data_IF_255396393121
#
_entry.id   IF_255396393121
#
_cell.length_a   1.000
_cell.length_b   1.000
_cell.length_c   1.000
_cell.angle_alpha   90.00
_cell.angle_beta   90.00
_cell.angle_gamma   90.00
#
_symmetry.space_group_name_H-M   'P 1'
#
loop_
_entity.id
_entity.type
_entity.pdbx_description
1 polymer ?
#
# COMPACT_ATOMS: atom_id res chain seq x y z
N UNK A 1 -5.82 17.03 16.36
CA UNK A 1 -6.08 15.38 15.56
C UNK A 1 -5.14 14.97 15.86
N UNK A 2 -5.46 13.47 16.58
CA UNK A 2 -4.07 12.67 16.45
C UNK A 2 -3.89 11.92 14.90
N UNK A 3 -2.63 11.75 15.04
CA UNK A 3 -2.30 11.30 13.55
C UNK A 3 -3.00 9.80 13.03
N UNK A 4 -3.26 9.25 11.84
CA UNK A 4 -3.82 7.92 11.87
C UNK A 4 -2.33 7.39 11.60
N UNK A 5 -1.63 7.44 10.98
CA UNK A 5 -0.26 6.51 10.93
C UNK A 5 0.52 7.46 11.42
N UNK A 6 1.65 6.92 13.05
CA UNK A 6 2.91 7.35 13.04
C UNK A 6 3.57 6.28 13.49
N UNK A 7 5.13 6.69 12.97
CA UNK A 7 6.53 5.94 12.87
C UNK A 7 7.11 6.40 13.71
N UNK A 8 7.73 5.96 14.86
CA UNK A 8 8.62 6.78 16.32
C UNK A 8 10.13 6.02 15.97
N UNK A 9 11.65 6.76 15.98
CA UNK A 9 12.36 6.38 15.74
C UNK A 9 13.04 4.65 15.77
N UNK A 10 12.01 3.89 14.58
CA UNK A 10 12.02 2.60 13.65
C UNK A 10 13.38 2.55 13.26
N UNK A 11 14.12 1.59 13.76
CA UNK A 11 15.22 1.40 12.87
C UNK A 11 15.35 -0.25 12.07
N UNK A 12 15.74 -0.34 11.17
CA UNK A 12 15.89 -1.76 10.59
C UNK A 12 17.18 -2.15 9.92
N UNK A 13 17.91 -3.04 9.92
CA UNK A 13 18.43 -3.77 9.83
C UNK A 13 18.49 -5.24 8.92
N UNK A 14 18.84 -5.71 7.99
CA UNK A 14 19.29 -7.28 7.32
C UNK A 14 19.96 -7.96 7.87
N UNK A 15 19.99 -9.01 7.99
CA UNK A 15 21.29 -10.10 8.09
C UNK A 15 21.11 -11.52 7.02
N UNK A 16 22.48 -11.13 6.10
CA UNK A 16 22.65 -12.02 5.12
C UNK A 16 23.07 -13.04 5.05
N UNK A 17 22.37 -14.21 6.12
CA UNK A 17 23.34 -15.45 6.50
C UNK A 17 24.31 -16.40 5.61
N UNK A 18 23.49 -16.03 3.97
CA UNK A 18 24.43 -16.49 2.76
C UNK A 18 25.55 -15.97 2.58
N UNK A 19 26.27 -14.74 2.92
CA UNK A 19 27.28 -14.12 2.88
C UNK A 19 27.97 -13.51 4.09
N UNK A 20 28.13 -14.61 4.55
CA UNK A 20 28.78 -14.60 6.12
C UNK A 20 28.17 -13.30 7.17
N UNK A 21 26.75 -13.65 7.51
CA UNK A 21 25.91 -13.02 8.13
C UNK A 21 26.62 -11.58 8.44
N UNK A 22 27.00 -11.03 7.19
CA UNK A 22 26.68 -9.40 6.99
C UNK A 22 25.37 -8.60 7.46
N UNK A 23 25.54 -7.86 8.21
CA UNK A 23 24.75 -7.01 8.24
C UNK A 23 24.06 -5.55 7.06
N UNK A 24 23.14 -5.59 6.10
CA UNK A 24 22.97 -4.29 5.96
C UNK A 24 21.73 -3.42 6.87
N UNK A 25 22.34 -2.65 7.17
CA UNK A 25 21.12 -1.43 8.23
C UNK A 25 20.67 -0.58 6.94
N UNK A 26 19.29 -0.83 6.91
CA UNK A 26 18.42 -0.17 5.90
C UNK A 26 17.95 1.22 6.17
N UNK A 27 17.73 1.03 7.57
CA UNK A 27 16.80 2.64 7.90
C UNK A 27 17.55 2.23 9.69
N UNK A 28 17.64 3.86 10.19
CA UNK A 28 17.88 3.84 11.67
C UNK A 28 16.89 5.70 11.94
N UNK A 29 15.93 5.33 13.03
CA UNK A 29 15.94 6.48 13.85
C UNK A 29 14.71 7.01 12.69
N UNK A 30 14.20 6.48 11.73
CA UNK A 30 13.09 6.80 11.16
C UNK A 30 11.37 7.45 12.16
N UNK A 31 11.09 8.72 11.49
CA UNK A 31 10.47 9.19 12.69
C UNK A 31 9.30 9.65 11.24
N UNK A 32 8.18 9.58 11.29
CA UNK A 32 6.82 10.60 10.45
C UNK A 32 5.58 10.34 11.09
N UNK A 33 4.64 11.16 10.83
CA UNK A 33 2.95 11.01 11.28
C UNK A 33 2.59 11.21 9.82
N UNK A 34 1.34 10.90 10.07
CA UNK A 34 0.21 10.89 8.56
C UNK A 34 -0.81 10.85 9.24
N UNK A 35 -1.54 12.41 8.70
CA UNK A 35 -3.33 12.74 9.34
C UNK A 35 -4.15 12.22 8.54
N UNK A 36 -5.41 12.10 9.00
CA UNK A 36 -6.50 11.71 8.68
C UNK A 36 -6.74 12.65 6.91
N UNK A 37 -7.31 12.21 6.17
CA UNK A 37 -7.23 13.21 4.52
C UNK A 37 -6.12 13.68 4.03
N UNK A 38 -4.97 13.20 4.89
CA UNK A 38 -2.84 13.76 4.49
C UNK A 38 -2.73 12.37 3.10
N UNK A 39 -1.69 12.83 2.14
CA UNK A 39 -1.36 12.07 1.84
C UNK A 39 -0.07 12.43 1.39
N UNK A 40 1.11 11.23 1.79
CA UNK A 40 2.51 11.51 1.60
C UNK A 40 2.93 10.90 0.68
N UNK A 41 4.39 11.19 0.36
CA UNK A 41 5.45 10.39 -0.97
C UNK A 41 6.13 10.34 0.05
N UNK A 42 6.95 9.05 0.07
CA UNK A 42 7.74 8.64 0.22
C UNK A 42 9.06 8.70 -0.83
N UNK A 43 10.14 9.25 -0.91
CA UNK A 43 11.17 9.71 -1.77
C UNK A 43 12.74 9.37 -1.47
N UNK A 44 13.38 9.21 -2.00
CA UNK A 44 14.65 8.67 -2.35
C UNK A 44 15.02 8.14 -3.33
N UNK A 45 16.65 7.53 -3.31
CA UNK A 45 16.66 6.66 -4.34
C UNK A 45 16.67 5.26 -4.61
N UNK A 46 16.32 4.26 -5.49
CA UNK A 46 16.55 3.13 -4.63
C UNK A 46 17.30 2.48 -4.73
N UNK A 47 16.91 1.75 -3.60
CA UNK A 47 17.08 1.18 -2.56
C UNK A 47 17.46 1.57 -1.30
N UNK A 48 16.73 3.15 -1.30
CA UNK A 48 16.74 4.04 0.42
C UNK A 48 15.79 2.97 1.30
N UNK A 49 15.07 2.22 1.16
CA UNK A 49 14.28 2.00 1.93
C UNK A 49 12.66 2.16 2.20
N UNK A 50 12.29 2.57 1.09
CA UNK A 50 11.04 3.27 1.01
C UNK A 50 9.61 1.82 0.73
N UNK A 51 10.56 1.31 0.31
CA UNK A 51 8.98 -0.02 0.33
C UNK A 51 9.55 -0.85 1.36
N UNK A 52 11.38 -0.63 2.46
CA UNK A 52 10.99 -1.42 3.66
C UNK A 52 10.05 -0.84 4.73
N UNK A 53 10.04 0.51 4.58
CA UNK A 53 9.10 1.52 5.38
C UNK A 53 7.84 0.95 5.73
N UNK A 54 7.26 1.05 4.36
CA UNK A 54 5.72 0.26 3.56
C UNK A 54 5.46 -0.67 4.69
N UNK A 55 6.61 -1.93 4.33
CA UNK A 55 6.47 -3.24 5.13
C UNK A 55 6.93 -3.11 6.40
N UNK A 56 6.98 -2.80 7.17
CA UNK A 56 7.30 -2.50 8.57
C UNK A 56 5.82 -2.00 8.84
N UNK A 57 5.40 -0.60 8.42
CA UNK A 57 3.58 -0.08 8.69
C UNK A 57 3.02 -0.82 8.18
N UNK A 58 2.65 -1.99 7.36
CA UNK A 58 2.12 -3.13 6.87
C UNK A 58 1.89 -4.30 7.93
N UNK A 59 3.29 -4.25 8.85
CA UNK A 59 3.47 -5.78 9.63
C UNK A 59 4.01 -7.12 9.23
N UNK A 60 5.04 -6.58 8.13
CA UNK A 60 5.06 -7.52 7.01
C UNK A 60 7.06 -8.07 7.27
N UNK A 61 7.29 -6.79 7.78
CA UNK A 61 8.40 -6.57 8.52
C UNK A 61 8.69 -6.45 10.34
N UNK A 62 9.32 -6.93 10.64
CA UNK A 62 10.08 -6.48 12.46
C UNK A 62 10.82 -5.60 12.20
N UNK A 63 10.56 -4.36 12.92
CA UNK A 63 11.76 -3.32 13.38
C UNK A 63 12.61 -4.00 14.51
N UNK A 64 13.49 -3.31 14.12
CA UNK A 64 14.32 -3.19 15.69
C UNK A 64 13.83 -2.78 16.95
N UNK A 65 14.06 -1.46 16.10
CA UNK A 65 13.38 -0.65 17.12
C UNK A 65 12.59 0.24 16.65
N UNK A 66 12.03 1.36 18.25
CA UNK A 66 11.13 2.31 17.62
C UNK A 66 9.09 1.46 17.49
N UNK A 67 8.71 2.61 17.16
CA UNK A 67 7.61 2.30 17.40
C UNK A 67 6.73 2.38 16.45
N UNK A 68 5.40 1.78 15.65
CA UNK A 68 4.78 2.20 15.02
C UNK A 68 3.11 1.51 15.08
N UNK A 69 2.68 3.12 15.16
CA UNK A 69 1.17 2.95 15.41
C UNK A 69 0.34 3.28 14.04
N UNK A 70 -1.03 2.50 13.77
CA UNK A 70 -1.62 2.69 12.58
C UNK A 70 -3.22 2.67 13.62
N UNK A 71 -4.11 3.85 13.71
CA UNK A 71 -4.84 4.10 14.38
C UNK A 71 -4.47 3.61 15.99
N UNK A 72 -5.05 2.72 16.56
CA UNK A 72 -4.90 2.51 17.86
C UNK A 72 -3.75 1.77 18.59
N UNK A 73 -3.69 0.83 17.08
CA UNK A 73 -2.80 -0.62 17.42
C UNK A 73 -1.34 -0.12 17.11
N UNK A 74 0.00 -0.83 18.29
CA UNK A 74 1.05 -0.76 17.31
C UNK A 74 1.21 -1.69 16.98
N UNK A 75 1.31 -1.87 15.88
CA UNK A 75 1.95 -3.53 14.91
C UNK A 75 3.33 -3.80 15.13
N UNK A 76 4.31 -3.08 15.94
CA UNK A 76 4.99 -3.40 16.22
C UNK A 76 5.60 -5.04 17.13
N UNK A 77 4.49 -4.62 18.31
CA UNK A 77 3.71 -5.36 19.47
C UNK A 77 2.56 -6.04 19.42
N UNK A 78 1.80 -5.91 18.06
CA UNK A 78 0.35 -6.45 18.17
C UNK A 78 1.15 -8.29 17.67
N UNK A 79 -0.28 -8.91 18.69
CA UNK A 79 -0.73 -10.25 18.28
C UNK A 79 -1.02 -10.50 16.90
N UNK A 80 -0.41 -11.63 15.91
CA UNK A 80 -0.61 -11.80 14.27
C UNK A 80 -2.18 -11.32 14.65
N UNK A 81 -3.07 -11.79 15.23
CA UNK A 81 -4.62 -11.52 14.82
C UNK A 81 -5.26 -10.53 14.86
N UNK A 82 -4.36 -9.48 15.45
CA UNK A 82 -4.55 -8.02 15.50
C UNK A 82 -4.51 -7.36 14.33
N UNK A 83 -2.61 -7.68 13.47
CA UNK A 83 -2.59 -7.26 12.64
C UNK A 83 -3.27 -7.90 11.30
N UNK A 84 -3.83 -8.91 11.07
CA UNK A 84 -4.85 -9.56 10.68
C UNK A 84 -5.95 -8.57 10.10
N UNK A 85 -6.34 -8.09 11.91
CA UNK A 85 -7.40 -7.49 11.59
C UNK A 85 -7.78 -6.17 11.36
N UNK A 86 -6.55 -5.28 11.06
CA UNK A 86 -6.02 -4.61 11.28
C UNK A 86 -5.91 -4.09 9.83
N UNK A 87 -5.20 -5.11 8.84
CA UNK A 87 -5.53 -5.38 7.68
C UNK A 87 -7.01 -5.74 6.50
N UNK A 88 -7.93 -5.73 7.44
CA UNK A 88 -9.13 -6.43 7.41
C UNK A 88 -9.61 -5.05 6.78
N UNK A 89 -10.03 -3.94 8.50
CA UNK A 89 -10.89 -3.37 8.34
C UNK A 89 -10.02 -1.74 8.71
N UNK A 90 -8.33 -1.44 8.25
CA UNK A 90 -7.76 -0.11 8.73
C UNK A 90 -7.23 0.35 7.98
N UNK A 91 -6.07 -0.75 7.61
CA UNK A 91 -4.44 -0.60 6.47
C UNK A 91 -4.81 -1.50 5.17
N UNK A 92 -5.50 -0.84 3.92
CA UNK A 92 -5.00 -0.81 2.74
C UNK A 92 -3.94 -1.28 2.23
N UNK A 93 -3.38 -1.71 1.35
CA UNK A 93 -2.19 -1.97 0.74
C UNK A 93 -2.54 -2.52 -0.90
N UNK A 94 -1.87 -1.18 -1.85
CA UNK A 94 -1.87 -1.88 -2.91
C UNK A 94 -0.33 -2.06 -3.02
N UNK A 95 0.38 -2.80 -3.40
CA UNK A 95 1.59 -3.76 -3.59
C UNK A 95 2.21 -3.44 -5.11
N UNK A 96 3.07 -3.33 -5.26
CA UNK A 96 4.39 -3.37 -6.20
C UNK A 96 3.69 -4.38 -7.47
N UNK A 97 3.33 -5.77 -7.15
CA UNK A 97 3.17 -6.54 -8.10
C UNK A 97 1.60 -7.10 -7.30
N UNK A 98 0.73 -7.86 -8.54
CA UNK A 98 -0.53 -8.34 -7.93
C UNK A 98 -0.30 -9.59 -7.14
N UNK A 99 -0.51 -9.87 -6.21
CA UNK A 99 -0.49 -11.06 -5.50
C UNK A 99 -1.81 -11.92 -4.92
N UNK A 100 -2.34 -12.83 -5.95
CA UNK A 100 -3.18 -13.73 -5.79
C UNK A 100 -3.25 -14.89 -5.70
N UNK A 101 -4.41 -15.73 -4.95
CA UNK A 101 -4.15 -17.72 -5.21
C UNK A 101 -4.62 -17.95 -6.76
N UNK A 102 -4.12 -18.18 -7.03
CA UNK A 102 -4.30 -19.71 -8.76
C UNK A 102 -5.57 -19.64 -8.68
N UNK A 103 -6.19 -19.74 -9.68
CA UNK A 103 -7.28 -20.14 -10.28
C UNK A 103 -8.27 -19.25 -9.69
N UNK A 104 -8.22 -18.16 -8.59
CA UNK A 104 -9.65 -17.52 -8.46
C UNK A 104 -9.68 -16.42 -9.17
N UNK A 105 -11.24 -16.07 -9.67
CA UNK A 105 -11.43 -15.46 -10.47
C UNK A 105 -10.78 -13.44 -10.11
N UNK A 106 -11.01 -13.19 -11.36
CA UNK A 106 -10.44 -11.09 -11.48
C UNK A 106 -12.00 -10.72 -10.71
N UNK A 107 -13.18 -11.60 -10.49
CA UNK A 107 -14.06 -10.26 -9.44
C UNK A 107 -13.96 -11.10 -8.32
N UNK A 108 -14.37 -12.39 -7.66
CA UNK A 108 -13.47 -13.12 -6.21
C UNK A 108 -12.34 -12.37 -5.80
N UNK A 109 -11.15 -12.05 -6.60
CA UNK A 109 -9.97 -11.15 -6.25
C UNK A 109 -10.25 -9.82 -5.65
N UNK A 110 -11.53 -9.00 -6.29
CA UNK A 110 -11.70 -7.14 -5.99
C UNK A 110 -12.38 -7.53 -5.19
N UNK A 111 -13.96 -8.60 -5.39
CA UNK A 111 -14.73 -8.62 -4.08
C UNK A 111 -14.23 -8.91 -2.96
N UNK A 112 -13.68 -10.06 -2.45
CA UNK A 112 -12.67 -10.33 -1.25
C UNK A 112 -12.94 -9.41 -0.38
N UNK A 113 -11.90 -8.24 -0.32
CA UNK A 113 -11.48 -7.42 0.57
C UNK A 113 -12.90 -6.65 1.60
N UNK A 114 -13.94 -6.93 0.62
CA UNK A 114 -15.38 -6.43 0.99
C UNK A 114 -16.34 -7.59 1.93
N UNK A 115 -16.40 -8.77 1.11
CA UNK A 115 -16.31 -10.29 2.41
C UNK A 115 -15.93 -9.89 3.58
N UNK A 116 -14.71 -10.12 3.32
CA UNK A 116 -13.82 -10.39 4.65
C UNK A 116 -14.30 -9.27 5.78
N UNK A 117 -14.78 -8.57 5.59
CA UNK A 117 -15.52 -7.40 6.12
C UNK A 117 -17.21 -7.98 6.42
N UNK A 118 -17.64 -8.81 6.00
CA UNK A 118 -19.25 -9.06 6.85
C UNK A 118 -19.59 -7.85 5.83
N UNK A 119 -19.18 -7.99 4.37
CA UNK A 119 -20.57 -7.35 3.38
C UNK A 119 -21.23 -8.91 2.85
N UNK A 120 -22.25 -9.18 2.68
CA UNK A 120 -22.78 -9.94 1.64
C UNK A 120 -21.85 -10.63 -0.05
N UNK A 121 -22.13 -11.79 -0.53
CA UNK A 121 -21.80 -11.66 -2.01
C UNK A 121 -22.45 -10.49 -3.21
N UNK A 122 -23.15 -10.32 -2.94
CA UNK A 122 -23.87 -9.49 -3.91
C UNK A 122 -23.42 -7.89 -4.04
N UNK A 123 -23.57 -7.57 -2.84
CA UNK A 123 -22.81 -6.26 -2.58
C UNK A 123 -21.37 -6.38 -3.00
N UNK A 124 -21.02 -7.10 -2.74
CA UNK A 124 -19.08 -6.91 -2.81
C UNK A 124 -18.92 -7.14 -4.22
N UNK A 125 -19.69 -7.98 -5.28
CA UNK A 125 -19.28 -8.44 -6.55
C UNK A 125 -19.96 -7.00 -7.77
N UNK A 126 -20.91 -6.44 -6.94
CA UNK A 126 -21.55 -4.98 -7.83
C UNK A 126 -20.79 -4.47 -7.59
N UNK A 127 -20.16 -3.97 -6.10
CA UNK A 127 -18.69 -2.98 -5.94
C UNK A 127 -17.59 -3.16 -6.87
N UNK A 128 -17.31 -4.93 -7.11
CA UNK A 128 -16.24 -4.77 -7.82
C UNK A 128 -16.24 -5.11 -9.48
N UNK A 129 -17.08 -5.26 -9.46
CA UNK A 129 -17.62 -4.85 -10.94
C UNK A 129 -17.98 -3.55 -11.43
N UNK A 130 -18.17 -2.39 -10.35
CA UNK A 130 -17.79 -1.06 -10.43
C UNK A 130 -16.68 -0.60 -11.01
N UNK A 131 -15.68 -1.13 -10.26
CA UNK A 131 -14.55 -0.53 -10.41
C UNK A 131 -13.45 -1.23 -11.18
N UNK A 132 -13.86 -2.68 -11.57
CA UNK A 132 -13.08 -3.16 -12.68
C UNK A 132 -13.41 -2.26 -14.12
N UNK A 133 -14.69 -2.17 -14.43
CA UNK A 133 -15.38 -0.92 -15.04
C UNK A 133 -14.62 -0.10 -15.46
N UNK A 134 -14.80 1.07 -13.72
CA UNK A 134 -13.87 2.10 -14.10
C UNK A 134 -12.41 1.67 -13.91
N UNK A 135 -11.50 0.87 -13.89
CA UNK A 135 -10.03 0.76 -14.16
C UNK A 135 -10.42 0.34 -15.93
N UNK A 136 -10.99 0.22 -16.66
CA UNK A 136 -11.04 -0.36 -17.65
C UNK A 136 -10.51 -1.61 -18.01
N UNK A 137 -11.13 -2.46 -17.06
CA UNK A 137 -10.55 -4.44 -17.28
C UNK A 137 -12.13 -4.61 -18.03
N UNK A 138 -11.60 -5.16 -19.33
CA UNK A 138 -12.87 -6.57 -19.87
C UNK A 138 -13.71 -7.48 -19.21
N UNK A 139 -15.11 -7.01 -19.48
CA UNK A 139 -15.70 -7.96 -18.69
C UNK A 139 -15.54 -9.43 -19.08
N UNK A 140 -15.00 -9.97 -20.42
CA UNK A 140 -14.52 -11.18 -20.34
C UNK A 140 -13.13 -11.84 -19.43
N UNK A 141 -12.74 -11.12 -18.61
CA UNK A 141 -11.45 -11.27 -17.78
C UNK A 141 -11.92 -11.35 -16.65
N UNK A 142 -13.37 -10.86 -16.50
CA UNK A 142 -13.93 -10.85 -14.62
C UNK A 142 -13.61 -12.33 -14.39
N UNK A 143 -14.16 -13.33 -15.06
CA UNK A 143 -14.20 -14.65 -14.24
C UNK A 143 -12.85 -15.57 -14.86
N UNK A 144 -11.83 -14.91 -15.13
CA UNK A 144 -10.57 -15.53 -15.37
C UNK A 144 -9.52 -15.14 -14.06
N UNK A 145 -8.65 -16.12 -13.97
CA UNK A 145 -7.71 -15.79 -12.91
C UNK A 145 -6.86 -14.63 -13.29
N UNK A 146 -6.50 -13.59 -12.24
CA UNK A 146 -5.97 -12.70 -13.38
C UNK A 146 -4.34 -12.63 -13.39
N UNK A 147 -3.80 -14.20 -12.76
CA UNK A 147 -1.94 -14.59 -12.81
C UNK A 147 -2.08 -14.64 -14.37
N UNK A 148 -2.81 -14.77 -15.52
CA UNK A 148 -2.47 -14.86 -16.86
C UNK A 148 -2.60 -13.62 -18.03
N UNK A 149 -3.08 -12.29 -16.95
CA UNK A 149 -3.07 -10.98 -17.66
C UNK A 149 -1.88 -10.40 -17.62
N UNK A 150 -1.58 -9.65 -18.85
CA UNK A 150 -0.63 -8.31 -18.99
C UNK A 150 -0.16 -8.05 -17.83
N UNK A 151 0.84 -7.50 -17.09
CA UNK A 151 1.12 -6.38 -16.07
C UNK A 151 0.63 -4.91 -16.19
N UNK A 152 -0.20 -4.55 -16.56
CA UNK A 152 -0.90 -3.18 -16.69
C UNK A 152 -2.31 -3.67 -16.22
N UNK A 153 -2.90 -5.16 -16.73
CA UNK A 153 -4.22 -5.53 -16.81
C UNK A 153 -3.91 -5.99 -15.37
N UNK A 154 -2.63 -6.54 -14.75
CA UNK A 154 -2.59 -7.21 -13.42
C UNK A 154 -2.65 -5.68 -12.60
N UNK A 155 -1.92 -4.74 -12.52
CA UNK A 155 -1.95 -3.40 -11.91
C UNK A 155 -3.30 -3.00 -11.84
N UNK A 156 -3.67 -3.20 -12.45
CA UNK A 156 -5.57 -2.24 -12.33
C UNK A 156 -6.37 -3.63 -11.83
N UNK A 157 -6.16 -4.50 -11.81
CA UNK A 157 -7.14 -5.42 -10.74
C UNK A 157 -6.24 -5.17 -9.04
N UNK A 158 -5.54 -5.20 -8.95
CA UNK A 158 -4.39 -4.86 -7.60
C UNK A 158 -4.92 -3.77 -7.42
N UNK A 159 -5.29 -2.63 -8.09
CA UNK A 159 -6.03 -1.48 -7.81
C UNK A 159 -7.18 -1.45 -7.26
N UNK A 160 -8.63 -2.25 -7.86
CA UNK A 160 -9.41 -2.33 -8.08
C UNK A 160 -9.54 -2.93 -6.47
N UNK A 161 -8.87 -4.27 -6.09
CA UNK A 161 -8.55 -4.84 -5.26
C UNK A 161 -8.44 -3.72 -4.08
N UNK A 162 -7.05 -3.05 -3.72
CA UNK A 162 -7.02 -1.87 -2.64
C UNK A 162 -8.29 -1.02 -2.64
N UNK A 163 -8.60 -0.80 -3.08
CA UNK A 163 -9.89 0.37 -3.56
C UNK A 163 -11.17 -0.47 -3.49
N UNK A 164 -11.66 -1.66 -2.99
CA UNK A 164 -13.06 -2.11 -3.03
C UNK A 164 -13.62 -1.98 -1.31
N UNK A 165 -12.61 -1.58 -0.62
CA UNK A 165 -13.04 -1.33 1.07
C UNK A 165 -12.60 0.33 1.00
N UNK A 166 -13.33 0.79 2.14
CA UNK A 166 -12.95 2.10 2.62
C UNK A 166 -12.09 2.18 3.60
N UNK A 167 -10.59 1.84 3.09
CA UNK A 167 -10.00 1.98 4.36
C UNK A 167 -9.82 2.86 4.38
N UNK A 168 -9.47 3.31 6.18
CA UNK A 168 -8.75 4.64 7.03
C UNK A 168 -7.22 5.12 6.19
N UNK A 169 -6.97 3.64 5.78
CA UNK A 169 -5.10 4.35 5.76
C UNK A 169 -5.35 3.40 4.62
N UNK A 170 -3.76 4.25 3.84
CA UNK A 170 -3.64 3.58 2.68
C UNK A 170 -2.38 3.17 2.12
N UNK A 171 -1.57 1.78 1.91
CA UNK A 171 -0.48 2.10 1.61
C UNK A 171 -0.24 1.57 -0.13
N UNK A 172 0.87 2.32 -0.61
CA UNK A 172 0.19 2.83 -2.28
C UNK A 172 2.13 2.76 -2.86
N UNK A 173 2.16 1.14 -3.00
CA UNK A 173 3.71 1.11 -3.57
C UNK A 173 3.74 0.91 -5.38
N UNK A 174 3.80 2.36 -5.75
CA UNK A 174 4.14 2.48 -7.18
C UNK A 174 2.54 2.43 -7.76
N UNK A 175 1.72 2.72 -7.54
CA UNK A 175 0.11 2.85 -8.09
C UNK A 175 -0.21 3.20 -9.34
N UNK A 176 0.90 3.95 -10.11
CA UNK A 176 0.53 4.41 -11.54
C UNK A 176 1.88 3.77 -12.37
N UNK A 177 2.70 3.05 -11.80
CA UNK A 177 3.47 1.83 -12.87
C UNK A 177 3.13 1.21 -13.72
N UNK A 178 3.31 1.35 -15.18
CA UNK A 178 2.99 0.61 -16.08
C UNK A 178 1.22 0.91 -16.44
N UNK A 179 0.93 1.95 -16.37
CA UNK A 179 -0.28 2.33 -16.89
C UNK A 179 -0.46 3.66 -17.66
N UNK A 180 -0.86 3.08 -18.63
CA UNK A 180 -1.00 4.49 -19.57
C UNK A 180 -2.48 5.39 -19.14
N UNK A 181 -2.04 6.77 -19.99
CA UNK A 181 -2.04 8.11 -19.56
C UNK A 181 -4.03 8.03 -18.73
N UNK A 182 -4.90 7.44 -19.53
CA UNK A 182 -5.97 7.32 -19.06
C UNK A 182 -6.39 6.65 -17.80
N UNK A 183 -5.62 5.23 -17.69
CA UNK A 183 -6.11 4.54 -16.49
C UNK A 183 -5.11 5.56 -15.26
N UNK A 184 -3.52 5.82 -15.69
CA UNK A 184 -3.04 6.65 -14.44
C UNK A 184 -4.15 7.81 -13.97
N UNK A 185 -4.92 8.86 -14.71
CA UNK A 185 -5.59 9.66 -14.14
C UNK A 185 -6.54 8.82 -13.68
N UNK A 186 -7.28 8.44 -13.57
CA UNK A 186 -8.27 7.46 -12.95
C UNK A 186 -8.06 7.33 -11.83
N UNK A 187 -6.39 6.46 -11.68
CA UNK A 187 -6.22 5.98 -10.46
C UNK A 187 -6.09 7.58 -9.29
N UNK A 188 -5.44 8.37 -10.06
CA UNK A 188 -5.07 9.80 -9.43
C UNK A 188 -6.20 10.07 -8.60
N UNK A 189 -7.85 10.26 -9.19
CA UNK A 189 -8.60 10.55 -9.42
C UNK A 189 -9.21 9.54 -7.97
N UNK A 190 -9.26 8.01 -7.80
CA UNK A 190 -9.29 7.07 -6.91
C UNK A 190 -8.89 7.46 -5.81
N UNK A 191 -7.46 8.07 -5.87
CA UNK A 191 -6.90 8.52 -4.56
C UNK A 191 -6.88 9.60 -4.08
N UNK A 192 -7.37 10.69 -4.53
CA UNK A 192 -7.98 11.74 -4.99
C UNK A 192 -9.01 12.10 -3.40
N UNK A 193 -10.31 10.63 -4.27
CA UNK A 193 -11.58 10.69 -3.61
C UNK A 193 -11.03 9.85 -1.91
N UNK A 194 -10.55 9.00 -2.03
CA UNK A 194 -9.84 7.93 -0.28
C UNK A 194 -9.37 9.17 -0.01
N UNK A 195 -8.34 9.95 -0.41
CA UNK A 195 -7.66 11.33 0.47
C UNK A 195 -9.12 12.37 1.50
N UNK A 196 -10.20 12.48 0.38
CA UNK A 196 -11.63 13.65 0.67
C UNK A 196 -12.52 12.87 1.37
N UNK A 197 -11.91 11.17 1.78
CA UNK A 197 -13.03 10.51 2.34
C UNK A 197 -12.17 11.05 3.85
N UNK A 198 -11.08 11.32 3.97
CA UNK A 198 -10.20 11.08 5.34
C UNK A 198 -9.64 10.08 5.30
N UNK A 199 -9.06 9.33 4.25
CA UNK A 199 -7.61 8.08 4.66
C UNK A 199 -6.25 8.61 4.47
N UNK A 200 -5.85 8.07 5.37
CA UNK A 200 -4.17 9.00 5.78
C UNK A 200 -3.85 7.97 4.76
N UNK A 201 -2.93 8.52 3.35
CA UNK A 201 -1.98 7.96 2.61
C UNK A 201 -0.61 7.87 2.42
N UNK A 202 -0.30 7.09 2.29
CA UNK A 202 1.37 6.69 2.48
C UNK A 202 1.41 6.19 0.79
N UNK A 203 2.36 6.93 0.08
CA UNK A 203 2.42 6.09 -1.58
C UNK A 203 4.07 6.39 -1.83
N UNK A 204 4.48 5.71 -2.74
CA UNK A 204 5.38 5.65 -3.30
C UNK A 204 5.12 5.58 -4.57
N UNK A 205 5.67 6.95 -5.40
CA UNK A 205 5.09 7.27 -6.90
C UNK A 205 6.29 7.59 -7.64
N UNK A 206 6.93 6.79 -8.88
CA UNK A 206 7.87 7.35 -9.78
C UNK A 206 7.81 8.47 -10.91
N UNK A 207 6.57 9.27 -11.41
CA UNK A 207 6.15 9.98 -11.52
C UNK A 207 5.95 10.95 -10.72
N UNK A 208 6.48 12.02 -11.21
CA UNK A 208 7.18 12.90 -10.20
C UNK A 208 6.03 14.48 -10.31
N UNK A 209 4.82 14.48 -11.71
CA UNK A 209 3.66 14.88 -11.91
C UNK A 209 2.61 14.33 -11.53
N UNK A 210 2.15 12.77 -11.24
CA UNK A 210 1.46 12.46 -10.80
C UNK A 210 1.75 12.33 -8.98
N UNK A 211 2.81 12.40 -8.35
CA UNK A 211 2.92 12.76 -6.82
C UNK A 211 2.82 14.23 -6.32
N UNK A 212 3.00 15.18 -7.05
CA UNK A 212 3.12 16.23 -6.93
C UNK A 212 1.30 16.95 -7.32
N UNK A 213 0.48 16.15 -7.88
CA UNK A 213 -0.74 16.47 -7.64
C UNK A 213 -1.81 15.67 -6.51
N UNK A 214 -1.03 14.84 -6.30
CA UNK A 214 -1.74 14.14 -5.10
C UNK A 214 -1.62 14.29 -3.58
N UNK A 215 -0.20 14.34 -3.32
CA UNK A 215 0.46 14.47 -2.15
C UNK A 215 0.75 15.83 -1.79
N UNK A 216 0.49 15.62 -0.20
CA UNK A 216 0.29 17.15 0.49
C UNK A 216 2.22 17.54 0.55
N UNK A 217 2.71 16.40 0.70
CA UNK A 217 4.35 16.76 1.14
C UNK A 217 5.00 15.56 0.78
N UNK A 218 6.59 15.92 0.79
CA UNK A 218 7.70 14.46 0.70
C UNK A 218 7.80 13.77 2.05
N UNK A 219 8.46 12.79 2.78
CA UNK A 219 9.55 12.24 3.48
C UNK A 219 10.43 11.55 2.49
N UNK A 220 11.33 12.09 2.71
CA UNK A 220 13.02 11.64 2.37
C UNK A 220 13.49 10.61 3.15
N UNK A 221 13.46 9.72 2.48
CA UNK A 221 13.94 8.05 3.57
C UNK A 221 15.40 8.46 3.89
N UNK A 222 15.97 9.05 2.54
CA UNK A 222 17.77 8.80 2.81
C UNK A 222 18.20 9.26 3.78
N UNK A 223 17.42 10.10 4.80
CA UNK A 223 17.94 11.28 5.80
C UNK A 223 17.86 9.78 7.02
N UNK A 224 17.53 9.06 6.89
CA UNK A 224 17.23 7.82 7.79
C UNK A 224 18.00 6.73 7.06
N UNK A 225 18.82 6.47 5.93
CA UNK A 225 20.00 5.71 5.41
C UNK A 225 21.10 5.75 5.84
N UNK A 226 21.78 4.16 6.58
CA UNK A 226 22.93 5.10 6.88
C UNK A 226 24.08 4.53 5.32
N UNK A 227 24.83 5.66 5.60
CA UNK A 227 25.86 5.56 4.50
C UNK A 227 25.19 6.43 2.94
N UNK A 228 23.97 6.92 3.47
CA UNK A 228 23.53 7.49 2.20
C UNK A 228 23.35 8.59 2.49
N UNK A 229 23.24 9.32 4.07
CA UNK A 229 22.77 10.30 4.57
C UNK A 229 24.52 11.30 4.67
N UNK A 230 24.49 12.04 3.45
CA UNK A 230 25.83 12.82 3.05
C UNK A 230 25.74 14.80 3.97
#
# INVERSE_FOLDING_TARGET
MNPMITVENVSKSFVLHNQGAAEISVMAGASLSVAQGECIALVGASGAGKSTLMRMIYGNYLTQSGRIMVGDLDVVTAAPRQVIQLRRTTLGYVSQFLRVVPRVSTLDVVAEPLMATGSDRATAEAQAKTLLQRLNIPERLWQLSPTTFSGGEQQRVNIARGFAYPYPALLLDEPTASLDPVNRDTVLKMIAEAKARGAAIIGIFHDHAARDEICDRQFDVTRFTPGLAA
#
